data_IF_234411751410
#
_entry.id   IF_234411751410
#
_cell.length_a   1.000
_cell.length_b   1.000
_cell.length_c   1.000
_cell.angle_alpha   90.00
_cell.angle_beta   90.00
_cell.angle_gamma   90.00
#
_symmetry.space_group_name_H-M   'P 1'
#
loop_
_entity.id
_entity.type
_entity.pdbx_description
1 polymer ?
#
# COMPACT_ATOMS: atom_id res chain seq x y z
N UNK A 1 -36.02 -9.17 1.56
CA UNK A 1 -35.98 -9.31 0.11
C UNK A 1 -35.94 -7.78 -0.68
N UNK A 2 -34.87 -7.72 -1.11
CA UNK A 2 -34.58 -6.25 -1.45
C UNK A 2 -35.91 -5.89 -2.66
N UNK A 3 -36.07 -4.58 -2.34
CA UNK A 3 -36.71 -3.74 -3.23
C UNK A 3 -36.45 -3.52 -4.28
N UNK A 4 -36.82 -2.58 -5.12
CA UNK A 4 -36.84 -2.05 -6.64
C UNK A 4 -35.11 -1.11 -6.86
N UNK A 5 -35.83 -0.32 -6.19
CA UNK A 5 -34.75 0.45 -5.84
C UNK A 5 -33.50 -0.18 -5.17
N UNK A 6 -33.33 -0.90 -4.15
CA UNK A 6 -32.04 -1.43 -3.49
C UNK A 6 -31.64 -1.76 -4.40
N UNK A 7 -31.72 -2.43 -5.39
CA UNK A 7 -31.29 -3.31 -6.23
C UNK A 7 -30.77 -2.30 -7.35
N UNK A 8 -31.46 -1.29 -8.16
CA UNK A 8 -30.98 -0.67 -9.21
C UNK A 8 -29.86 0.34 -8.66
N UNK A 9 -29.92 0.77 -7.20
CA UNK A 9 -29.35 1.89 -6.82
C UNK A 9 -28.59 1.43 -6.20
N UNK A 10 -27.93 0.29 -5.13
CA UNK A 10 -26.88 -0.48 -4.57
C UNK A 10 -26.20 -1.64 -5.43
N UNK A 11 -26.88 -2.34 -6.17
CA UNK A 11 -26.35 -3.58 -6.79
C UNK A 11 -25.70 -3.58 -8.17
N UNK A 12 -25.61 -2.25 -8.87
CA UNK A 12 -25.53 -2.15 -9.98
C UNK A 12 -24.15 -1.52 -10.49
N UNK A 13 -22.89 -1.51 -10.81
CA UNK A 13 -22.35 -0.58 -10.72
C UNK A 13 -20.89 -0.61 -12.07
N UNK A 14 -20.84 0.76 -12.58
CA UNK A 14 -19.77 0.47 -13.70
C UNK A 14 -18.21 0.19 -13.42
N UNK A 15 -17.98 0.02 -11.89
CA UNK A 15 -16.50 -0.77 -11.27
C UNK A 15 -16.93 -1.12 -10.07
N UNK A 16 -16.83 -2.14 -10.28
CA UNK A 16 -16.83 -2.92 -8.56
C UNK A 16 -14.72 -3.63 -8.60
N UNK A 17 -14.44 -3.04 -7.33
CA UNK A 17 -13.39 -3.09 -6.47
C UNK A 17 -13.59 -4.43 -5.69
N UNK A 18 -12.55 -5.20 -5.70
CA UNK A 18 -12.44 -6.27 -4.68
C UNK A 18 -10.97 -5.97 -3.39
N UNK A 19 -11.38 -5.66 -2.50
CA UNK A 19 -10.54 -5.50 -1.58
C UNK A 19 -10.77 -4.12 -1.38
N UNK A 20 -10.84 -3.66 0.38
CA UNK A 20 -10.39 -2.43 0.70
C UNK A 20 -9.39 -1.95 1.26
N UNK A 21 -8.23 -2.22 0.28
CA UNK A 21 -7.09 -2.03 1.24
C UNK A 21 -5.93 -0.73 0.11
N UNK A 22 -4.99 -0.01 0.03
CA UNK A 22 -5.12 0.65 -0.12
C UNK A 22 -4.78 0.83 -1.31
N UNK A 23 -4.57 -0.27 -2.52
CA UNK A 23 -4.21 -0.63 -3.74
C UNK A 23 -6.01 -0.30 -4.41
N UNK A 24 -6.99 -1.12 -3.54
CA UNK A 24 -8.18 -1.36 -4.21
C UNK A 24 -9.23 0.06 -4.19
N UNK A 25 -8.63 0.96 -2.68
CA UNK A 25 -9.14 2.50 -2.88
C UNK A 25 -8.63 3.69 -3.42
N UNK A 26 -7.38 3.51 -3.88
CA UNK A 26 -6.83 4.18 -4.84
C UNK A 26 -7.26 3.69 -6.51
N UNK A 27 -7.34 2.65 -6.59
CA UNK A 27 -8.16 2.36 -8.02
C UNK A 27 -9.35 2.70 -8.43
N UNK A 28 -9.85 2.83 -7.04
CA UNK A 28 -11.27 3.46 -7.19
C UNK A 28 -11.40 4.86 -7.13
N UNK A 29 -10.63 5.88 -6.66
CA UNK A 29 -10.30 7.06 -6.56
C UNK A 29 -10.05 7.15 -8.06
N UNK A 30 -8.70 6.83 -8.43
CA UNK A 30 -8.47 7.19 -10.02
C UNK A 30 -9.41 7.03 -11.19
N UNK A 31 -10.19 5.60 -11.01
CA UNK A 31 -11.36 4.98 -11.50
C UNK A 31 -12.61 6.25 -11.75
N UNK A 32 -12.70 7.37 -10.68
CA UNK A 32 -13.74 8.21 -10.32
C UNK A 32 -12.71 9.47 -10.79
N UNK A 33 -11.32 9.96 -11.24
CA UNK A 33 -11.00 10.75 -11.77
C UNK A 33 -11.37 10.68 -13.47
N UNK A 34 -10.86 9.54 -13.87
CA UNK A 34 -10.95 9.48 -15.03
C UNK A 34 -12.72 9.36 -15.81
N UNK A 35 -13.53 8.89 -14.91
CA UNK A 35 -14.32 8.40 -15.28
C UNK A 35 -15.70 9.08 -14.11
N UNK A 36 -16.47 10.55 -14.54
CA UNK A 36 -16.67 11.27 -13.19
C UNK A 36 -18.18 10.84 -12.54
N UNK A 37 -18.71 10.03 -13.73
CA UNK A 37 -20.27 9.90 -13.72
C UNK A 37 -19.80 8.20 -13.01
N UNK A 38 -18.99 7.51 -13.44
CA UNK A 38 -18.85 6.38 -13.08
C UNK A 38 -19.29 5.48 -11.34
N UNK A 39 -20.46 4.49 -11.50
CA UNK A 39 -21.00 3.93 -10.48
C UNK A 39 -19.96 2.93 -9.92
N UNK A 40 -19.60 3.68 -9.03
CA UNK A 40 -17.79 2.57 -8.43
C UNK A 40 -18.44 1.92 -6.64
N UNK A 41 -18.31 0.68 -6.68
CA UNK A 41 -17.90 -0.28 -5.26
C UNK A 41 -16.48 -0.49 -5.19
N UNK A 42 -16.44 -0.28 -3.83
CA UNK A 42 -15.20 -1.26 -3.05
C UNK A 42 -16.31 -2.22 -2.63
N UNK A 43 -15.77 -3.43 -2.55
CA UNK A 43 -16.37 -4.84 -1.83
C UNK A 43 -15.36 -4.84 -0.82
N UNK A 44 -15.37 -5.02 0.46
CA UNK A 44 -14.38 -4.97 1.55
C UNK A 44 -15.14 -6.54 2.49
N UNK A 45 -14.17 -7.32 2.48
CA UNK A 45 -14.73 -8.72 3.68
C UNK A 45 -14.67 -8.34 4.85
N UNK A 46 -13.65 -7.71 5.61
CA UNK A 46 -13.73 -7.31 6.80
C UNK A 46 -14.58 -6.79 7.01
N UNK A 47 -15.08 -5.85 8.63
CA UNK A 47 -15.57 -4.65 8.79
C UNK A 47 -14.73 -3.53 8.76
N UNK A 48 -13.36 -3.74 8.82
CA UNK A 48 -12.60 -2.83 8.52
C UNK A 48 -11.21 -3.36 7.74
N UNK A 49 -10.71 -2.87 6.72
CA UNK A 49 -9.95 -3.75 5.75
C UNK A 49 -8.66 -3.93 6.81
N UNK A 50 -7.95 -5.50 6.89
CA UNK A 50 -7.79 -6.05 7.40
C UNK A 50 -6.54 -6.80 7.21
N UNK A 51 -6.15 -6.61 5.87
CA UNK A 51 -4.69 -6.90 5.32
C UNK A 51 -3.53 -6.25 5.66
N UNK A 52 -2.61 -6.69 4.83
CA UNK A 52 -1.13 -5.49 4.78
C UNK A 52 -1.28 -3.94 4.65
N UNK A 53 -2.34 -3.56 4.16
CA UNK A 53 -2.47 -1.88 4.15
C UNK A 53 -2.69 -1.39 5.71
N UNK A 54 -3.40 -2.60 6.83
CA UNK A 54 -3.60 -2.09 7.95
C UNK A 54 -2.52 -2.57 9.03
N UNK A 55 -1.78 -3.83 8.94
CA UNK A 55 -0.80 -4.59 9.66
C UNK A 55 0.36 -4.60 9.27
N UNK A 56 0.41 -3.48 9.07
CA UNK A 56 2.36 -3.19 8.70
C UNK A 56 2.40 -1.97 9.36
N UNK A 57 4.07 -2.01 10.01
CA UNK A 57 4.47 -1.08 11.31
C UNK A 57 4.44 0.37 10.92
N UNK A 58 3.74 1.07 9.82
CA UNK A 58 3.67 2.38 9.11
C UNK A 58 4.91 3.05 8.85
N UNK A 59 5.95 2.68 8.12
CA UNK A 59 6.78 2.98 7.62
C UNK A 59 6.47 3.31 6.09
N UNK A 60 6.79 4.36 6.30
CA UNK A 60 6.38 5.33 4.68
C UNK A 60 8.09 5.48 4.24
N UNK A 61 8.66 4.26 3.98
CA UNK A 61 9.93 3.86 3.38
C UNK A 61 9.67 3.47 1.60
N UNK A 62 10.70 4.20 1.26
CA UNK A 62 11.02 2.60 -0.52
C UNK A 62 11.73 1.88 -0.45
N UNK A 63 12.50 1.69 0.63
CA UNK A 63 13.75 0.59 0.78
C UNK A 63 14.90 0.70 1.44
N UNK A 64 15.49 0.17 2.25
CA UNK A 64 16.71 0.25 3.49
C UNK A 64 17.91 0.32 2.51
N UNK A 65 18.85 0.34 3.12
CA UNK A 65 20.43 0.19 2.36
C UNK A 65 20.40 -1.33 2.19
N UNK A 66 20.58 -1.80 3.07
CA UNK A 66 20.38 -3.70 2.82
C UNK A 66 19.52 -3.80 2.19
N UNK A 67 18.17 -3.68 2.06
CA UNK A 67 17.36 -3.93 0.95
C UNK A 67 17.48 -3.92 -0.22
N UNK A 68 18.01 -2.70 -0.46
CA UNK A 68 18.68 -2.33 -1.80
C UNK A 68 19.87 -3.00 -2.12
N UNK A 69 20.69 -3.41 -1.32
CA UNK A 69 21.86 -4.58 -1.41
C UNK A 69 21.22 -5.45 -2.15
N UNK A 70 20.44 -6.26 -1.19
CA UNK A 70 20.09 -7.92 -1.59
C UNK A 70 19.09 -7.51 -2.82
N UNK A 71 18.02 -6.69 -3.18
CA UNK A 71 17.89 -6.62 -4.58
C UNK A 71 18.68 -6.21 -5.65
N UNK A 72 19.49 -5.59 -5.52
CA UNK A 72 20.70 -5.37 -6.58
C UNK A 72 21.52 -7.17 -6.61
N UNK A 73 21.58 -8.33 -6.17
CA UNK A 73 21.59 -9.24 -6.48
C UNK A 73 20.63 -10.21 -7.13
N UNK A 74 19.49 -9.18 -6.93
CA UNK A 74 17.94 -10.25 -7.65
C UNK A 74 17.70 -9.76 -8.75
N UNK A 75 18.07 -8.73 -9.38
CA UNK A 75 17.16 -8.21 -10.30
C UNK A 75 18.17 -6.98 -11.03
N UNK A 76 18.25 -6.65 -12.15
CA UNK A 76 18.98 -5.25 -12.80
C UNK A 76 18.56 -3.89 -12.41
N UNK A 77 19.92 -2.94 -12.20
CA UNK A 77 19.84 -1.99 -11.77
C UNK A 77 18.48 -1.23 -12.27
N UNK A 78 18.24 -1.48 -13.77
CA UNK A 78 16.77 -0.21 -14.39
C UNK A 78 15.56 -0.58 -13.63
N UNK A 79 15.34 -2.25 -13.53
CA UNK A 79 14.58 -2.10 -12.39
C UNK A 79 14.14 -2.26 -11.25
N UNK A 80 15.59 -2.55 -10.10
CA UNK A 80 15.30 -1.78 -9.12
C UNK A 80 14.92 -0.28 -9.03
N UNK A 81 15.70 0.44 -9.92
CA UNK A 81 15.67 2.26 -9.47
C UNK A 81 14.04 2.28 -10.08
N UNK A 82 13.35 1.77 -11.37
CA UNK A 82 12.13 1.59 -11.99
C UNK A 82 11.25 1.74 -10.15
N UNK A 83 10.94 0.47 -9.89
CA UNK A 83 10.90 -0.05 -8.49
C UNK A 83 10.56 0.74 -7.07
N UNK A 84 11.91 1.71 -7.25
CA UNK A 84 12.19 2.53 -6.28
C UNK A 84 11.30 3.81 -6.14
N UNK A 85 11.72 4.20 -7.82
CA UNK A 85 10.71 5.66 -8.59
C UNK A 85 9.28 5.70 -8.34
N UNK A 86 8.63 4.21 -8.43
CA UNK A 86 7.40 3.90 -8.31
C UNK A 86 7.12 3.75 -6.53
N UNK A 87 7.69 3.41 -5.77
CA UNK A 87 7.24 3.52 -4.37
C UNK A 87 7.62 4.89 -3.94
N UNK A 88 8.50 5.86 -4.68
CA UNK A 88 8.89 7.15 -3.99
C UNK A 88 7.41 8.52 -4.33
N UNK A 89 7.19 7.47 -5.91
CA UNK A 89 5.95 8.61 -6.64
C UNK A 89 4.64 8.21 -5.91
N UNK A 90 4.30 6.76 -5.40
CA UNK A 90 3.29 6.17 -4.70
C UNK A 90 2.93 7.03 -2.97
N UNK A 91 4.13 7.17 -2.61
CA UNK A 91 4.37 7.99 -1.36
C UNK A 91 3.58 9.36 -1.51
N UNK A 92 3.80 9.88 -2.59
CA UNK A 92 4.22 11.48 -2.75
C UNK A 92 2.35 11.59 -3.34
N UNK A 93 1.82 10.17 -4.12
CA UNK A 93 0.32 10.34 -4.13
C UNK A 93 -0.61 10.56 -2.99
N UNK A 94 0.05 9.65 -2.14
CA UNK A 94 -0.88 9.12 -0.68
C UNK A 94 -0.85 10.41 0.24
N UNK A 95 0.29 11.34 0.01
CA UNK A 95 0.31 12.57 0.73
C UNK A 95 -0.58 13.57 -0.17
N UNK A 96 -0.24 13.58 -1.21
CA UNK A 96 -1.09 14.54 -1.86
C UNK A 96 -2.71 14.41 -1.83
N UNK A 97 -2.92 13.47 -1.86
CA UNK A 97 -4.17 12.77 -1.66
C UNK A 97 -5.21 13.20 -0.35
N UNK A 98 -4.04 12.86 0.62
CA UNK A 98 -4.53 12.78 1.91
C UNK A 98 -4.44 14.08 2.87
N UNK A 99 -2.89 14.71 2.50
CA UNK A 99 -2.23 15.11 3.57
C UNK A 99 -1.61 14.65 4.72
N UNK A 100 -0.89 15.30 5.09
CA UNK A 100 0.40 14.69 5.96
C UNK A 100 -0.27 15.25 7.17
N UNK A 101 -1.08 15.49 7.76
CA UNK A 101 -1.93 15.82 8.85
C UNK A 101 -3.22 14.71 8.91
N UNK A 102 -3.24 14.39 8.14
CA UNK A 102 -4.99 13.20 8.07
C UNK A 102 -3.86 11.67 8.46
N UNK A 103 -2.73 11.56 8.10
CA UNK A 103 -2.03 10.01 8.67
C UNK A 103 -1.47 10.08 8.87
N UNK A 104 -0.90 11.17 9.73
CA UNK A 104 0.01 11.78 11.42
C UNK A 104 1.57 11.48 10.27
N UNK A 105 1.38 11.85 9.23
CA UNK A 105 3.12 12.08 8.82
C UNK A 105 4.03 12.71 9.35
N UNK A 106 5.41 11.97 10.03
CA UNK A 106 6.33 12.39 10.63
C UNK A 106 7.60 11.98 10.24
N UNK A 107 8.15 13.07 9.09
CA UNK A 107 9.70 13.01 8.39
C UNK A 107 10.83 12.70 9.56
N UNK A 108 10.79 12.03 10.20
CA UNK A 108 11.87 11.64 11.46
C UNK A 108 13.12 10.67 10.54
N UNK A 109 13.14 10.28 9.63
CA UNK A 109 14.14 9.33 8.59
C UNK A 109 13.76 8.16 8.92
N UNK A 110 14.45 6.54 8.30
CA UNK A 110 14.45 5.59 8.77
C UNK A 110 16.11 5.36 9.56
N UNK A 111 16.30 4.25 10.23
CA UNK A 111 17.30 3.86 10.59
C UNK A 111 17.93 2.19 10.65
N UNK A 112 18.56 1.87 10.24
CA UNK A 112 18.85 0.47 10.35
C UNK A 112 20.17 0.36 11.47
N UNK A 113 20.08 -0.73 11.95
CA UNK A 113 21.00 -1.10 13.41
C UNK A 113 21.92 -2.22 12.73
N UNK A 114 23.38 -1.73 12.85
CA UNK A 114 23.84 -3.11 12.99
C UNK A 114 24.88 -3.48 14.61
N UNK A 115 24.68 -5.04 14.65
CA UNK A 115 25.31 -5.46 15.74
C UNK A 115 27.37 -5.70 15.61
N UNK A 116 27.51 -5.57 14.16
CA UNK A 116 28.86 -6.14 13.49
C UNK A 116 29.52 -5.33 13.77
N UNK A 117 31.00 -5.42 13.48
CA UNK A 117 32.32 -4.16 14.08
C UNK A 117 32.13 -3.94 12.33
N UNK A 118 32.26 -4.45 11.50
CA UNK A 118 32.31 -4.34 9.69
C UNK A 118 31.07 -4.37 9.33
N UNK A 119 30.03 -3.80 9.40
CA UNK A 119 28.95 -4.66 8.27
C UNK A 119 29.14 -3.97 6.92
N UNK A 120 29.19 -4.94 5.88
CA UNK A 120 29.46 -4.70 4.49
C UNK A 120 28.92 -3.38 3.73
N UNK A 121 27.04 -3.52 4.37
CA UNK A 121 26.95 -2.16 4.38
C UNK A 121 27.41 -0.37 4.39
N UNK A 122 28.33 -0.28 5.03
CA UNK A 122 28.81 0.83 5.29
C UNK A 122 30.03 1.27 3.97
N UNK A 123 30.55 0.04 3.37
CA UNK A 123 31.20 0.11 2.08
C UNK A 123 30.62 0.47 0.86
N UNK A 124 28.89 0.23 0.96
CA UNK A 124 28.11 0.76 0.10
C UNK A 124 27.15 1.60 0.17
N UNK A 125 27.33 2.66 1.10
CA UNK A 125 26.83 3.61 1.38
C UNK A 125 27.02 4.70 -0.06
N UNK A 126 28.08 5.05 -0.22
CA UNK A 126 28.90 5.72 -1.78
C UNK A 126 28.00 5.31 -2.64
N UNK A 127 28.04 4.01 -2.87
CA UNK A 127 27.31 3.61 -4.01
C UNK A 127 26.57 3.63 -4.31
N UNK A 128 25.14 3.44 -3.64
CA UNK A 128 23.98 3.90 -3.75
C UNK A 128 23.08 5.37 -3.68
N UNK A 129 23.89 5.93 -3.00
CA UNK A 129 24.03 7.32 -2.98
C UNK A 129 24.19 8.15 -4.28
N UNK A 130 25.34 7.64 -4.89
CA UNK A 130 25.60 7.97 -6.27
C UNK A 130 24.55 7.51 -7.46
N UNK A 131 24.18 6.62 -6.81
CA UNK A 131 22.69 6.02 -7.80
C UNK A 131 21.24 6.31 -7.65
N UNK A 132 20.98 6.88 -6.75
CA UNK A 132 19.70 7.43 -6.27
C UNK A 132 19.79 8.67 -6.15
N UNK A 133 21.25 9.78 -6.51
CA UNK A 133 21.33 11.05 -6.57
C UNK A 133 20.19 11.93 -7.48
N UNK A 134 19.94 11.31 -8.82
CA UNK A 134 19.36 12.08 -9.78
C UNK A 134 17.87 11.85 -9.46
N UNK A 135 17.35 10.80 -8.42
CA UNK A 135 16.18 10.96 -7.91
C UNK A 135 16.14 11.91 -6.78
N UNK A 136 16.88 11.60 -5.92
CA UNK A 136 16.34 12.17 -4.80
C UNK A 136 17.49 13.96 -4.58
N UNK A 137 18.40 14.09 -5.61
CA UNK A 137 19.38 15.26 -5.76
C UNK A 137 19.85 15.45 -4.06
N UNK A 138 20.31 14.45 -3.24
CA UNK A 138 20.75 14.82 -2.09
C UNK A 138 21.73 13.22 -1.79
N UNK A 139 22.12 13.07 -0.50
CA UNK A 139 22.46 11.63 -0.30
C UNK A 139 21.11 11.70 0.59
N UNK A 140 20.86 9.73 0.38
CA UNK A 140 19.67 9.18 0.96
C UNK A 140 20.48 8.59 2.69
N UNK A 141 21.42 7.74 2.16
CA UNK A 141 21.89 7.18 3.37
C UNK A 141 23.44 7.64 3.90
N UNK A 142 23.20 7.87 5.11
CA UNK A 142 24.70 8.31 6.14
C UNK A 142 24.68 7.25 7.45
N UNK A 143 25.92 7.37 7.98
CA UNK A 143 26.48 7.02 9.04
C UNK A 143 25.96 8.12 10.21
N UNK A 144 25.12 7.42 10.95
CA UNK A 144 24.59 8.56 12.05
C UNK A 144 24.67 7.71 13.85
N UNK A 145 26.14 7.70 14.18
CA UNK A 145 26.61 7.55 15.20
C UNK A 145 25.61 7.97 16.31
N UNK A 146 25.68 9.47 16.48
CA UNK A 146 25.36 10.14 17.65
C UNK A 146 23.97 9.39 17.94
N UNK A 147 23.35 9.13 17.27
CA UNK A 147 21.48 8.89 17.28
C UNK A 147 21.93 6.96 17.82
N UNK A 148 22.85 6.43 18.47
CA UNK A 148 22.85 5.10 18.77
C UNK A 148 22.24 5.58 20.58
N UNK A 149 23.25 6.44 21.04
CA UNK A 149 23.17 6.87 22.01
C UNK A 149 21.93 7.40 22.75
N UNK A 150 21.36 8.90 21.62
CA UNK A 150 20.35 9.37 21.44
C UNK A 150 19.02 8.78 21.96
N UNK A 151 18.74 7.78 20.75
CA UNK A 151 17.57 6.35 21.13
C UNK A 151 17.95 5.69 22.22
N UNK A 152 19.05 5.58 22.81
CA UNK A 152 19.03 4.66 23.98
C UNK A 152 19.66 3.67 24.22
N UNK A 153 20.26 3.06 22.72
CA UNK A 153 20.67 2.01 22.62
C UNK A 153 22.12 1.68 22.91
N UNK A 154 22.49 0.77 23.70
CA UNK A 154 23.87 0.39 24.23
C UNK A 154 24.85 0.24 23.00
N UNK A 155 25.85 1.04 22.85
CA UNK A 155 26.91 1.41 22.40
C UNK A 155 27.72 0.08 21.70
N UNK A 156 27.73 -0.46 23.11
CA UNK A 156 28.50 -2.09 23.00
C UNK A 156 28.31 -3.06 22.25
N UNK A 157 26.62 -3.09 21.75
CA UNK A 157 26.35 -3.97 21.02
C UNK A 157 25.66 -3.39 19.91
N UNK A 158 24.87 -2.25 19.82
CA UNK A 158 24.94 -1.58 18.02
C UNK A 158 26.31 -0.60 18.03
N UNK A 159 26.64 -1.06 16.86
CA UNK A 159 28.26 -0.91 16.49
C UNK A 159 28.07 0.17 15.51
N UNK A 160 26.85 0.01 14.76
CA UNK A 160 26.39 1.19 13.20
C UNK A 160 25.16 1.20 13.67
N UNK A 161 24.96 2.56 12.62
CA UNK A 161 23.47 3.04 12.59
C UNK A 161 23.42 3.67 10.77
N UNK A 162 22.86 3.31 10.30
CA UNK A 162 22.89 4.13 9.01
C UNK A 162 21.10 4.63 8.94
N UNK A 163 21.38 6.24 8.54
CA UNK A 163 20.03 6.50 8.74
C UNK A 163 19.64 7.01 7.08
N UNK A 164 18.43 6.79 7.30
CA UNK A 164 17.77 6.87 5.59
C UNK A 164 17.34 8.92 5.48
N UNK A 165 17.61 9.63 5.29
CA UNK A 165 16.94 10.91 5.51
C UNK A 165 15.47 11.31 5.13
N UNK A 166 15.08 10.07 3.84
CA UNK A 166 13.91 10.49 3.24
C UNK A 166 12.78 9.66 3.45
N UNK A 167 13.02 8.92 4.66
CA UNK A 167 11.74 7.88 5.28
C UNK A 167 11.01 8.70 6.24
N UNK A 168 10.01 8.03 6.46
CA UNK A 168 9.09 8.65 7.06
C UNK A 168 8.07 7.95 8.21
N UNK A 169 6.83 8.36 9.22
CA UNK A 169 6.49 7.60 9.72
C UNK A 169 5.02 8.06 9.18
N UNK A 170 4.36 7.29 9.15
CA UNK A 170 2.72 7.40 9.22
C UNK A 170 2.08 6.87 9.99
N UNK A 171 0.60 6.94 10.65
CA UNK A 171 -0.07 5.88 11.28
C UNK A 171 -1.51 5.23 10.05
N UNK A 172 -1.05 4.14 10.24
CA UNK A 172 -1.60 2.97 8.88
C UNK A 172 -3.46 3.51 9.26
N UNK A 173 -4.14 2.99 10.33
CA UNK A 173 -5.45 3.60 10.61
C UNK A 173 -5.94 4.62 10.64
N UNK A 174 -5.13 5.52 10.67
CA UNK A 174 -5.73 7.11 10.42
C UNK A 174 -5.61 7.36 8.35
N UNK A 175 -4.84 6.89 7.90
CA UNK A 175 -4.20 6.77 6.83
C UNK A 175 -5.32 5.59 6.05
N UNK A 176 -5.87 4.92 6.39
CA UNK A 176 -7.39 4.47 5.86
C UNK A 176 -8.71 4.41 5.89
N UNK A 177 -8.69 5.26 7.53
CA UNK A 177 -10.07 6.10 7.73
C UNK A 177 -10.32 7.74 6.85
N UNK A 178 -8.91 8.05 6.49
CA UNK A 178 -8.93 9.12 5.97
C UNK A 178 -9.26 8.78 4.27
N UNK A 179 -8.45 7.47 3.43
CA UNK A 179 -9.12 7.29 2.33
C UNK A 179 -10.51 6.46 1.87
N UNK A 180 -10.87 5.84 3.14
CA UNK A 180 -12.87 5.73 3.32
C UNK A 180 -13.14 6.96 3.34
N UNK A 181 -12.96 8.42 3.90
CA UNK A 181 -13.71 9.06 3.93
C UNK A 181 -13.37 9.95 2.67
N UNK A 182 -12.59 10.16 2.01
CA UNK A 182 -11.90 10.58 0.57
C UNK A 182 -13.25 9.81 -0.12
N UNK A 183 -13.01 8.14 -0.14
CA UNK A 183 -14.21 7.38 -1.31
C UNK A 183 -15.91 8.00 -0.95
N UNK A 184 -16.00 8.24 0.45
CA UNK A 184 -17.48 8.85 0.58
C UNK A 184 -17.54 10.24 0.11
N UNK A 185 -16.35 11.01 0.07
CA UNK A 185 -16.76 12.59 -0.44
C UNK A 185 -16.54 12.46 -2.09
N UNK A 186 -16.36 11.41 -2.74
CA UNK A 186 -16.08 11.27 -4.56
C UNK A 186 -17.16 10.27 -4.30
N UNK A 187 -18.62 10.15 -3.31
CA UNK A 187 -19.80 9.16 -4.17
C UNK A 187 -19.29 7.85 -4.75
N UNK A 188 -18.30 7.31 -3.72
CA UNK A 188 -17.84 5.92 -4.20
C UNK A 188 -18.71 4.76 -2.86
N UNK A 189 -19.43 4.09 -3.63
CA UNK A 189 -19.74 2.93 -2.49
C UNK A 189 -18.18 2.37 -1.55
N UNK A 190 -18.81 2.12 -0.30
CA UNK A 190 -17.76 1.15 0.42
C UNK A 190 -18.50 0.01 1.28
N UNK A 191 -18.91 -0.68 1.13
CA UNK A 191 -19.45 -2.01 1.73
C UNK A 191 -18.30 -3.29 2.25
N UNK A 192 -18.50 -2.81 3.59
CA UNK A 192 -17.45 -3.77 4.81
C UNK A 192 -18.70 -5.21 4.74
N UNK A 193 -17.89 -6.01 5.37
CA UNK A 193 -18.61 -7.29 5.48
C UNK A 193 -19.54 -7.80 4.76
N UNK A 194 -18.65 -7.39 3.27
CA UNK A 194 -18.71 -8.37 2.14
C UNK A 194 -17.95 -9.27 1.24
N UNK A 195 -17.93 -10.33 1.66
CA UNK A 195 -17.06 -11.18 1.29
C UNK A 195 -17.83 -11.11 -0.37
N UNK A 196 -16.51 -11.25 -1.19
CA UNK A 196 -17.10 -11.76 -2.49
C UNK A 196 -16.32 -13.38 -2.32
N UNK A 197 -17.64 -14.28 -2.58
CA UNK A 197 -17.37 -15.87 -2.70
C UNK A 197 -17.24 -16.46 -4.27
N UNK A 198 -18.15 -15.90 -5.16
CA UNK A 198 -17.69 -16.15 -6.53
C UNK A 198 -17.53 -15.10 -7.50
N UNK A 199 -17.41 -15.63 -8.48
CA UNK A 199 -16.80 -14.46 -9.67
C UNK A 199 -17.32 -15.06 -10.93
N UNK A 200 -18.52 -14.53 -11.50
CA UNK A 200 -18.50 -14.84 -13.08
C UNK A 200 -18.47 -13.86 -14.19
N UNK A 201 -17.75 -14.17 -14.54
CA UNK A 201 -16.79 -13.25 -15.53
C UNK A 201 -18.04 -12.87 -16.38
N UNK A 202 -18.51 -14.07 -17.09
CA UNK A 202 -19.46 -14.42 -18.36
C UNK A 202 -20.81 -12.82 -18.30
N UNK A 203 -21.53 -13.42 -17.03
CA UNK A 203 -22.42 -12.99 -16.59
C UNK A 203 -22.15 -11.57 -15.63
N UNK A 204 -20.74 -10.93 -15.92
CA UNK A 204 -20.35 -9.90 -15.15
C UNK A 204 -21.10 -9.12 -13.93
N UNK A 205 -20.85 -10.42 -12.76
CA UNK A 205 -21.58 -10.64 -11.75
C UNK A 205 -20.58 -11.48 -10.19
N UNK A 206 -20.94 -10.52 -9.00
CA UNK A 206 -19.85 -11.03 -8.05
C UNK A 206 -21.18 -11.75 -6.86
N UNK A 207 -21.09 -12.65 -6.52
CA UNK A 207 -21.65 -12.93 -5.36
C UNK A 207 -20.83 -12.61 -4.57
N UNK A 208 -21.70 -12.56 -3.57
CA UNK A 208 -21.27 -11.76 -1.68
C UNK A 208 -21.91 -12.44 -0.94
N UNK A 209 -21.25 -13.03 0.23
CA UNK A 209 -21.76 -13.35 1.97
C UNK A 209 -21.76 -12.31 2.42
N UNK A 210 -22.88 -11.56 3.01
CA UNK A 210 -22.59 -10.58 4.32
C UNK A 210 -23.95 -10.60 5.24
N UNK A 211 -23.35 -10.82 6.21
CA UNK A 211 -24.24 -11.09 7.88
C UNK A 211 -25.14 -12.13 7.34
N UNK A 212 -24.92 -13.68 6.64
CA UNK A 212 -25.43 -14.87 6.25
C UNK A 212 -26.48 -14.40 5.19
N UNK A 213 -26.25 -13.28 4.81
CA UNK A 213 -27.27 -13.36 3.44
C UNK A 213 -26.54 -13.51 1.76
N UNK A 214 -26.65 -13.88 1.23
CA UNK A 214 -26.33 -13.88 -0.38
C UNK A 214 -26.38 -12.42 -0.94
N UNK A 215 -26.12 -11.58 -1.65
CA UNK A 215 -25.72 -10.90 -2.49
C UNK A 215 -25.35 -10.57 -4.03
N UNK A 216 -25.74 -10.28 -5.09
CA UNK A 216 -25.42 -10.08 -6.13
C UNK A 216 -25.20 -9.12 -6.81
N UNK A 217 -23.85 -8.49 -7.21
CA UNK A 217 -23.96 -7.50 -7.43
C UNK A 217 -23.42 -7.52 -9.26
N UNK A 218 -23.76 -6.56 -9.83
CA UNK A 218 -23.52 -6.69 -11.32
C UNK A 218 -22.13 -5.62 -11.49
N UNK A 219 -21.17 -5.86 -12.85
CA UNK A 219 -20.21 -4.73 -12.72
C UNK A 219 -19.96 -5.02 -14.41
N UNK A 220 -19.74 -3.84 -14.89
CA UNK A 220 -19.02 -3.45 -16.44
C UNK A 220 -17.84 -3.94 -16.20
N UNK A 221 -17.00 -3.39 -15.75
CA UNK A 221 -15.32 -3.58 -15.01
C UNK A 221 -15.34 -3.76 -13.64
N UNK A 222 -14.23 -5.18 -13.27
CA UNK A 222 -14.16 -5.53 -12.35
C UNK A 222 -12.14 -5.43 -12.19
N UNK A 223 -12.35 -4.82 -10.72
CA UNK A 223 -10.62 -4.62 -10.11
C UNK A 223 -10.41 -5.80 -9.07
N UNK A 224 -9.74 -6.36 -9.06
CA UNK A 224 -9.16 -7.71 -8.14
C UNK A 224 -7.93 -7.10 -7.43
N UNK A 225 -8.25 -6.28 -6.15
CA UNK A 225 -7.24 -5.85 -5.48
C UNK A 225 -7.20 -6.29 -3.99
N UNK A 226 -7.05 -7.91 -4.00
CA UNK A 226 -7.27 -8.71 -2.57
C UNK A 226 -5.95 -9.36 -2.33
N UNK A 227 -4.91 -9.62 -3.03
CA UNK A 227 -3.55 -9.46 -3.05
C UNK A 227 -3.26 -11.35 -3.23
N UNK A 228 -2.87 -11.41 -2.70
CA UNK A 228 -3.03 -13.06 -2.53
C UNK A 228 -4.10 -14.03 -2.46
N UNK A 229 -5.13 -13.35 -1.90
CA UNK A 229 -6.53 -14.33 -1.80
C UNK A 229 -7.18 -14.23 -3.44
N UNK A 230 -6.72 -13.47 -4.46
CA UNK A 230 -7.18 -13.70 -5.86
C UNK A 230 -6.75 -15.40 -6.12
N UNK A 231 -6.22 -16.17 -5.77
CA UNK A 231 -6.02 -17.17 -6.02
C UNK A 231 -7.60 -18.01 -5.99
N UNK A 232 -8.36 -17.61 -4.93
CA UNK A 232 -9.92 -18.41 -4.90
C UNK A 232 -10.25 -18.28 -5.99
N UNK A 233 -10.14 -16.96 -6.85
CA UNK A 233 -11.45 -17.11 -8.00
C UNK A 233 -10.11 -17.67 -9.54
N UNK A 234 -8.69 -17.51 -9.44
CA UNK A 234 -8.04 -17.97 -10.54
C UNK A 234 -6.77 -19.13 -9.73
N UNK A 235 -6.99 -20.11 -9.93
CA UNK A 235 -6.25 -21.16 -9.49
C UNK A 235 -4.87 -21.35 -9.70
N UNK A 236 -4.77 -20.75 -11.23
CA UNK A 236 -3.48 -21.26 -12.04
C UNK A 236 -2.87 -19.72 -11.84
N UNK A 237 -3.21 -19.17 -10.81
CA UNK A 237 -2.22 -18.06 -10.59
C UNK A 237 -0.90 -18.50 -9.71
N UNK A 238 0.14 -18.19 -10.23
CA UNK A 238 1.45 -18.46 -9.14
C UNK A 238 1.74 -16.76 -8.57
N UNK A 239 1.30 -17.07 -7.42
CA UNK A 239 1.13 -15.65 -6.39
C UNK A 239 1.78 -16.17 -5.46
N UNK A 240 2.35 -15.52 -4.44
CA UNK A 240 2.64 -16.15 -3.15
C UNK A 240 2.59 -14.97 -2.33
N UNK A 241 2.12 -15.02 -1.11
CA UNK A 241 1.60 -14.21 -0.17
C UNK A 241 2.84 -14.07 0.50
N UNK A 242 3.20 -12.77 1.02
CA UNK A 242 4.12 -12.18 1.85
C UNK A 242 3.90 -11.91 2.73
#
# INVERSE_FOLDING_TARGET
MLSYWEKSEMLEHDLIVIGGGITGMFCALCYRELYPKARIAVLERGLFPSGASTKNAGFACFGSLTELMDDSFNMDQESMLNILELRVKGLALLRKTLGDKIMDYKAHGGYELFFEKQPKALDMISHFNALLQPLFKADVYRTSPSKIKAFGFDNRKVTHLIENAFEAQINTGKMIQGLRSKLNQKDIFFFSNTEVTQLDTDQKKVVTKSNGENLSFRFKKLALCNNAFVKQFFNDLEVDPW
#
